data_IF_547588407228
#
_entry.id   IF_547588407228
#
_cell.length_a   1.000
_cell.length_b   1.000
_cell.length_c   1.000
_cell.angle_alpha   90.00
_cell.angle_beta   90.00
_cell.angle_gamma   90.00
#
_symmetry.space_group_name_H-M   'P 1'
#
loop_
_entity.id
_entity.type
_entity.pdbx_description
1 polymer ?
#
# COMPACT_ATOMS: atom_id res chain seq x y z
N UNK A 1 -37.95 53.42 44.96
CA UNK A 1 -37.51 52.52 44.21
C UNK A 1 -38.43 51.74 43.13
N UNK A 2 -39.41 52.30 42.41
CA UNK A 2 -39.91 52.32 40.49
C UNK A 2 -38.64 52.52 40.22
N UNK A 3 -37.57 53.28 39.94
CA UNK A 3 -36.46 53.44 38.73
C UNK A 3 -35.54 52.53 38.77
N UNK A 4 -35.37 51.52 39.83
CA UNK A 4 -34.19 50.39 40.45
C UNK A 4 -34.93 49.24 39.44
N UNK A 5 -35.71 49.33 39.98
CA UNK A 5 -36.20 47.80 39.22
C UNK A 5 -36.65 48.06 37.60
N UNK A 6 -37.34 49.22 37.13
CA UNK A 6 -36.52 49.32 35.28
C UNK A 6 -35.45 49.36 35.05
N UNK A 7 -34.07 49.98 35.93
CA UNK A 7 -33.38 49.53 35.37
C UNK A 7 -32.66 48.35 35.47
N UNK A 8 -32.69 47.29 36.58
CA UNK A 8 -32.41 45.97 36.23
C UNK A 8 -33.14 45.04 35.43
N UNK A 9 -34.62 45.68 34.98
CA UNK A 9 -35.31 44.83 34.14
C UNK A 9 -34.45 45.04 32.90
N UNK A 10 -34.24 46.02 32.57
CA UNK A 10 -33.78 46.79 31.31
C UNK A 10 -32.31 45.95 31.10
N UNK A 11 -31.37 46.00 32.16
CA UNK A 11 -30.19 45.05 31.98
C UNK A 11 -30.50 43.87 31.95
N UNK A 12 -31.10 42.73 32.59
CA UNK A 12 -31.76 41.61 32.16
C UNK A 12 -31.91 41.37 31.09
N UNK A 13 -33.00 42.26 30.43
CA UNK A 13 -33.72 42.58 29.03
C UNK A 13 -32.10 41.87 27.81
N UNK A 14 -31.41 42.76 28.28
CA UNK A 14 -30.60 42.66 27.33
C UNK A 14 -29.07 41.82 27.43
N UNK A 15 -29.03 41.63 28.66
CA UNK A 15 -28.21 39.84 28.92
C UNK A 15 -28.71 38.95 28.45
N UNK A 16 -29.76 39.17 28.36
CA UNK A 16 -30.93 37.68 27.65
C UNK A 16 -30.81 37.59 26.01
N UNK A 17 -30.75 38.77 25.68
CA UNK A 17 -31.00 38.82 24.35
C UNK A 17 -29.54 38.88 23.68
N UNK A 18 -28.51 39.38 24.29
CA UNK A 18 -26.95 39.25 23.76
C UNK A 18 -26.42 37.45 24.09
N UNK A 19 -27.10 36.84 25.09
CA UNK A 19 -26.89 35.41 25.23
C UNK A 19 -27.34 34.66 23.90
N UNK A 20 -28.93 35.03 24.19
CA UNK A 20 -29.76 34.97 22.86
C UNK A 20 -28.99 34.74 21.05
N UNK A 21 -28.39 35.82 21.30
CA UNK A 21 -27.52 35.97 19.93
C UNK A 21 -26.55 34.94 19.81
N UNK A 22 -25.50 35.14 21.09
CA UNK A 22 -24.41 33.92 21.16
C UNK A 22 -24.63 32.75 20.92
N UNK A 23 -25.66 32.40 21.11
CA UNK A 23 -26.00 30.86 21.11
C UNK A 23 -26.84 30.69 19.96
N UNK A 24 -27.16 31.58 18.69
CA UNK A 24 -27.70 31.48 17.54
C UNK A 24 -26.53 31.81 16.69
N UNK A 25 -25.76 32.34 16.55
CA UNK A 25 -24.04 32.53 15.93
C UNK A 25 -23.69 30.61 16.20
N UNK A 26 -23.87 30.49 17.69
CA UNK A 26 -22.80 28.95 17.56
C UNK A 26 -24.08 27.93 16.61
N UNK A 27 -25.24 28.30 16.96
CA UNK A 27 -26.11 26.97 16.39
C UNK A 27 -26.14 27.23 14.67
N UNK A 28 -25.53 28.87 13.95
CA UNK A 28 -25.75 28.60 12.72
C UNK A 28 -23.82 28.22 12.52
N UNK A 29 -22.98 28.35 12.85
CA UNK A 29 -21.80 27.80 12.92
C UNK A 29 -21.76 26.45 13.07
N UNK A 30 -22.43 25.79 14.18
CA UNK A 30 -22.39 24.22 14.11
C UNK A 30 -23.02 23.45 13.17
N UNK A 31 -24.41 24.47 12.74
CA UNK A 31 -25.04 24.02 11.23
C UNK A 31 -24.67 23.91 10.16
N UNK A 32 -23.22 24.82 9.68
CA UNK A 32 -22.42 25.48 8.67
C UNK A 32 -21.37 23.76 8.60
N UNK A 33 -20.39 23.76 9.79
CA UNK A 33 -20.08 22.78 9.42
C UNK A 33 -20.43 21.51 9.73
N UNK A 34 -21.81 21.00 10.25
CA UNK A 34 -22.62 19.84 9.70
C UNK A 34 -22.44 19.50 8.42
N UNK A 35 -22.92 20.86 8.10
CA UNK A 35 -23.23 20.83 6.61
C UNK A 35 -22.35 20.14 5.36
N UNK A 36 -20.91 20.62 6.16
CA UNK A 36 -20.16 21.03 5.08
C UNK A 36 -19.30 19.31 5.09
N UNK A 37 -19.32 18.90 6.30
CA UNK A 37 -18.93 17.52 6.69
C UNK A 37 -20.01 16.79 6.05
N UNK A 38 -21.27 16.97 5.92
CA UNK A 38 -21.86 16.12 5.43
C UNK A 38 -21.86 16.14 3.59
N UNK A 39 -21.33 17.20 3.11
CA UNK A 39 -21.51 16.84 1.76
C UNK A 39 -19.88 16.48 1.14
N UNK A 40 -18.88 16.25 2.44
CA UNK A 40 -17.41 15.71 1.91
C UNK A 40 -17.74 14.24 2.19
N UNK A 41 -19.11 13.69 2.92
CA UNK A 41 -19.06 12.81 3.26
C UNK A 41 -19.39 12.18 2.32
N UNK A 42 -20.41 12.23 1.36
CA UNK A 42 -21.62 12.03 0.50
C UNK A 42 -20.34 11.99 -0.58
N UNK A 43 -19.44 12.77 -1.26
CA UNK A 43 -18.39 13.24 -1.99
C UNK A 43 -17.43 12.02 -1.80
N UNK A 44 -17.03 11.34 -0.61
CA UNK A 44 -16.28 10.21 -0.41
C UNK A 44 -17.18 8.91 -0.76
N UNK A 45 -18.33 8.75 -0.43
CA UNK A 45 -19.22 7.83 -0.78
C UNK A 45 -19.49 7.43 -2.33
N UNK A 46 -19.46 8.61 -2.99
CA UNK A 46 -19.97 8.69 -4.39
C UNK A 46 -18.64 8.26 -5.04
N UNK A 47 -16.95 8.78 -4.24
CA UNK A 47 -15.73 8.35 -4.57
C UNK A 47 -15.57 6.70 -4.32
N UNK A 48 -15.68 6.00 -3.45
CA UNK A 48 -16.00 4.94 -3.08
C UNK A 48 -16.71 4.42 -3.75
N UNK A 49 -18.30 4.27 -4.35
CA UNK A 49 -18.64 3.66 -5.12
C UNK A 49 -18.17 3.74 -6.78
N UNK A 50 -17.68 4.67 -7.16
CA UNK A 50 -17.07 4.94 -8.39
C UNK A 50 -15.78 3.54 -8.52
N UNK A 51 -15.22 3.93 -7.29
CA UNK A 51 -14.09 2.70 -7.07
C UNK A 51 -14.37 1.12 -7.30
N UNK A 52 -15.26 1.02 -6.65
CA UNK A 52 -16.13 -0.56 -6.60
C UNK A 52 -16.33 -0.48 -7.98
N UNK A 53 -17.44 0.31 -8.68
CA UNK A 53 -17.66 -0.01 -9.92
C UNK A 53 -16.30 -0.27 -11.02
N UNK A 54 -15.31 0.14 -10.96
CA UNK A 54 -13.87 0.65 -11.36
C UNK A 54 -13.20 -1.34 -11.26
N UNK A 55 -13.29 -1.28 -10.24
CA UNK A 55 -13.14 -2.51 -9.56
C UNK A 55 -13.65 -3.98 -10.03
N UNK A 56 -14.94 -3.56 -9.99
CA UNK A 56 -15.80 -4.83 -10.54
C UNK A 56 -15.67 -4.76 -12.03
N UNK A 57 -16.24 -3.65 -13.30
CA UNK A 57 -15.57 -3.75 -14.40
C UNK A 57 -14.37 -4.13 -14.57
N UNK A 58 -12.78 -4.00 -13.82
CA UNK A 58 -11.64 -4.58 -14.17
C UNK A 58 -11.91 -6.26 -13.96
N UNK A 59 -12.25 -6.36 -12.99
CA UNK A 59 -12.18 -7.66 -12.35
C UNK A 59 -13.25 -9.03 -13.79
N UNK A 60 -14.14 -8.23 -14.16
CA UNK A 60 -15.21 -8.77 -14.86
C UNK A 60 -14.57 -8.95 -16.42
N UNK A 61 -13.52 -8.06 -16.55
CA UNK A 61 -12.81 -7.80 -18.03
C UNK A 61 -11.80 -8.73 -18.06
N UNK A 62 -10.90 -8.97 -17.02
CA UNK A 62 -9.81 -9.49 -17.16
C UNK A 62 -10.20 -11.71 -16.21
N UNK A 63 -11.29 -11.58 -15.87
CA UNK A 63 -11.76 -12.68 -15.96
C UNK A 63 -12.57 -13.17 -17.07
N UNK A 64 -13.04 -12.20 -18.38
CA UNK A 64 -13.29 -13.02 -19.48
C UNK A 64 -12.05 -12.87 -20.37
N UNK A 65 -11.41 -12.25 -20.19
CA UNK A 65 -9.98 -12.24 -21.36
C UNK A 65 -9.13 -13.34 -20.78
N UNK A 66 -8.76 -13.65 -19.42
CA UNK A 66 -7.71 -14.51 -18.97
C UNK A 66 -8.33 -15.04 -17.62
N UNK A 67 -9.30 -15.56 -17.70
CA UNK A 67 -9.86 -16.46 -16.48
C UNK A 67 -8.62 -16.79 -16.07
N UNK A 68 -7.64 -17.86 -15.93
CA UNK A 68 -6.53 -18.06 -14.95
C UNK A 68 -5.99 -17.47 -14.10
N UNK A 69 -5.29 -15.95 -14.75
CA UNK A 69 -4.91 -14.59 -14.53
C UNK A 69 -5.73 -14.53 -13.21
N UNK A 70 -7.53 -14.17 -13.90
CA UNK A 70 -8.31 -14.01 -12.78
C UNK A 70 -8.18 -14.81 -11.49
N UNK A 71 -7.92 -15.40 -11.51
CA UNK A 71 -8.27 -16.78 -10.66
C UNK A 71 -6.89 -16.82 -9.52
N UNK A 72 -5.51 -16.60 -10.29
CA UNK A 72 -4.49 -16.12 -9.70
C UNK A 72 -4.17 -14.91 -8.96
N UNK A 73 -4.88 -13.85 -9.21
CA UNK A 73 -5.27 -12.66 -8.61
C UNK A 73 -5.91 -12.40 -7.42
N UNK A 74 -7.24 -13.00 -7.53
CA UNK A 74 -8.48 -13.27 -6.52
C UNK A 74 -7.96 -13.58 -5.37
N UNK A 75 -7.08 -15.12 -5.62
CA UNK A 75 -6.32 -15.95 -4.54
C UNK A 75 -5.27 -15.43 -4.13
N UNK A 76 -4.62 -14.48 -4.68
CA UNK A 76 -3.42 -13.68 -4.07
C UNK A 76 -3.53 -12.74 -3.00
N UNK A 77 -5.31 -12.07 -3.43
CA UNK A 77 -6.14 -11.21 -2.30
C UNK A 77 -6.59 -11.53 -1.23
N UNK A 78 -7.36 -12.96 -1.48
CA UNK A 78 -7.88 -12.96 -0.69
C UNK A 78 -6.92 -13.82 1.03
N UNK A 79 -5.94 -14.32 0.21
CA UNK A 79 -4.82 -14.63 1.39
C UNK A 79 -4.14 -13.48 2.10
N UNK A 80 -4.34 -12.44 1.77
CA UNK A 80 -4.05 -11.40 2.87
C UNK A 80 -4.79 -10.57 3.60
N UNK A 81 -5.95 -11.76 3.98
CA UNK A 81 -6.99 -11.57 5.50
C UNK A 81 -6.54 -11.59 6.34
N UNK A 82 -5.41 -12.11 6.99
CA UNK A 82 -4.48 -11.95 7.91
C UNK A 82 -3.36 -11.90 7.97
N UNK A 83 -2.46 -10.71 8.15
CA UNK A 83 -1.53 -10.19 7.99
C UNK A 83 -0.58 -10.44 8.84
N UNK A 84 0.46 -11.41 8.50
CA UNK A 84 1.65 -10.99 9.98
C UNK A 84 2.86 -10.23 9.48
N UNK A 85 3.26 -9.44 10.09
CA UNK A 85 4.32 -8.72 10.37
C UNK A 85 5.67 -9.32 10.84
N UNK A 86 7.07 -8.50 10.04
CA UNK A 86 8.01 -9.21 10.46
C UNK A 86 8.91 -8.11 10.16
N UNK A 87 10.58 -8.15 10.63
CA UNK A 87 11.42 -7.34 10.34
C UNK A 87 12.19 -7.49 9.11
N UNK A 88 12.71 -6.35 8.18
CA UNK A 88 13.41 -6.93 7.23
C UNK A 88 15.09 -7.67 7.89
N UNK A 89 15.34 -8.95 7.23
CA UNK A 89 16.42 -9.76 7.57
C UNK A 89 15.73 -10.78 8.42
N UNK A 90 14.29 -11.09 8.60
CA UNK A 90 13.68 -12.05 9.26
C UNK A 90 13.47 -13.11 8.38
N UNK A 91 13.60 -14.35 8.67
CA UNK A 91 13.53 -15.53 7.84
C UNK A 91 12.58 -16.45 8.30
N UNK A 92 11.87 -16.41 7.46
CA UNK A 92 10.14 -16.71 7.17
C UNK A 92 10.34 -18.18 6.25
N UNK A 93 9.57 -18.89 6.73
CA UNK A 93 8.94 -20.42 6.55
C UNK A 93 7.86 -20.27 5.24
N UNK A 94 8.19 -20.59 4.21
CA UNK A 94 6.96 -20.93 3.33
C UNK A 94 6.93 -22.68 3.33
N UNK A 95 5.68 -22.95 3.81
CA UNK A 95 5.83 -24.85 3.39
C UNK A 95 6.98 -24.91 3.92
N UNK A 96 7.93 -25.56 3.10
CA UNK A 96 9.51 -26.05 2.63
C UNK A 96 10.73 -24.97 2.58
N UNK A 97 9.84 -23.63 2.18
CA UNK A 97 11.34 -22.92 1.57
C UNK A 97 10.84 -21.81 2.68
N UNK A 98 12.65 -21.87 3.23
CA UNK A 98 12.52 -20.60 3.76
C UNK A 98 12.93 -18.84 2.93
N UNK A 99 12.69 -18.19 3.58
CA UNK A 99 12.79 -16.90 2.72
C UNK A 99 13.39 -16.03 3.62
N UNK A 100 14.14 -15.05 3.37
CA UNK A 100 14.58 -13.99 3.94
C UNK A 100 14.50 -12.73 3.26
N UNK A 101 13.86 -11.72 3.77
CA UNK A 101 13.72 -10.27 2.30
C UNK A 101 14.81 -9.14 3.35
N UNK A 102 15.72 -9.09 2.73
CA UNK A 102 16.35 -8.07 2.74
C UNK A 102 16.14 -6.97 2.67
N UNK A 103 16.10 -5.09 3.09
CA UNK A 103 15.89 -3.80 3.42
C UNK A 103 16.05 -3.33 1.78
N UNK A 104 14.55 -2.84 1.04
CA UNK A 104 15.23 -2.16 0.04
C UNK A 104 15.95 -1.17 -0.27
N UNK A 105 17.13 -1.13 -1.15
CA UNK A 105 17.39 -0.28 -1.23
C UNK A 105 17.39 0.52 -2.67
N UNK A 106 18.14 1.99 -2.63
CA UNK A 106 17.67 2.55 -3.81
C UNK A 106 18.97 2.90 -4.31
N UNK A 107 19.01 2.50 -5.69
CA UNK A 107 20.28 3.69 -6.27
C UNK A 107 20.18 4.84 -7.07
N UNK A 108 21.24 5.38 -6.98
CA UNK A 108 21.46 6.99 -7.07
C UNK A 108 22.22 6.94 -8.24
N UNK A 109 22.72 5.71 -9.00
CA UNK A 109 23.81 6.22 -10.03
C UNK A 109 23.70 4.37 -11.02
N UNK A 110 23.69 4.58 -12.49
CA UNK A 110 23.47 3.76 -12.99
C UNK A 110 24.49 2.50 -12.58
N UNK A 111 23.94 1.35 -12.98
CA UNK A 111 24.70 0.01 -12.62
C UNK A 111 23.21 -1.35 -13.30
N UNK A 112 22.23 -1.07 -12.99
CA UNK A 112 21.32 -1.80 -13.09
C UNK A 112 20.73 -1.71 -14.46
N UNK A 113 20.66 -2.79 -15.18
CA UNK A 113 19.37 -2.35 -16.46
C UNK A 113 18.35 -2.91 -15.73
N UNK A 114 17.48 -2.03 -16.15
CA UNK A 114 15.73 -1.52 -15.82
C UNK A 114 15.32 -1.30 -17.37
N UNK A 115 13.99 -2.08 -17.52
CA UNK A 115 13.50 -1.89 -18.62
C UNK A 115 12.97 -0.81 -18.56
N UNK A 116 11.88 -0.54 -17.15
CA UNK A 116 11.73 0.90 -17.44
C UNK A 116 12.57 2.46 -17.74
N UNK A 117 12.08 3.26 -18.10
CA UNK A 117 12.87 4.51 -18.43
C UNK A 117 13.67 4.97 -17.25
N UNK A 118 15.33 5.30 -17.82
CA UNK A 118 16.03 5.90 -16.54
C UNK A 118 15.61 7.38 -16.44
N UNK A 119 15.32 8.03 -17.42
CA UNK A 119 14.59 9.22 -17.04
C UNK A 119 13.12 9.64 -16.53
N UNK A 120 12.62 8.95 -15.95
CA UNK A 120 11.47 8.91 -15.23
C UNK A 120 11.04 8.31 -13.72
N UNK A 121 12.38 7.22 -13.74
CA UNK A 121 12.37 6.36 -13.24
C UNK A 121 14.14 5.50 -12.02
N UNK A 122 13.88 5.52 -10.83
CA UNK A 122 15.22 4.99 -10.35
C UNK A 122 14.89 3.70 -10.03
N UNK A 123 15.92 3.01 -9.90
CA UNK A 123 15.72 1.58 -9.12
C UNK A 123 15.50 1.34 -7.90
N UNK A 124 15.39 -0.05 -7.48
CA UNK A 124 14.80 0.10 -6.03
C UNK A 124 14.91 -1.34 -6.07
N UNK A 125 16.08 -2.33 -5.52
CA UNK A 125 16.90 -3.25 -5.47
C UNK A 125 16.20 -3.76 -4.10
N UNK A 126 15.52 -5.42 -4.09
CA UNK A 126 14.99 -6.14 -2.67
C UNK A 126 16.03 -7.63 -3.28
N UNK A 127 16.86 -7.59 -2.19
CA UNK A 127 17.81 -8.99 -2.09
C UNK A 127 16.86 -10.12 -1.28
N UNK A 128 16.69 -10.92 -1.71
CA UNK A 128 16.36 -12.61 -1.17
C UNK A 128 17.18 -13.45 -0.79
N UNK A 129 16.93 -13.65 0.48
CA UNK A 129 17.80 -15.61 0.32
C UNK A 129 16.98 -16.24 0.55
N UNK A 130 17.09 -17.14 0.05
CA UNK A 130 15.88 -18.05 -0.60
C UNK A 130 16.76 -20.03 -0.38
N UNK A 131 15.96 -20.86 1.11
CA UNK A 131 16.78 -21.77 0.99
C UNK A 131 15.73 -23.05 0.66
N UNK A 132 15.38 -23.42 -0.30
CA UNK A 132 14.51 -24.59 -0.71
C UNK A 132 15.13 -26.33 0.27
N UNK A 133 14.03 -26.12 1.13
CA UNK A 133 14.33 -27.62 2.12
C UNK A 133 13.47 -29.21 1.59
N UNK A 134 13.04 -28.62 0.36
CA UNK A 134 12.08 -29.57 -0.09
C UNK A 134 13.23 -30.73 -1.33
N UNK A 135 12.73 -31.77 -1.28
CA UNK A 135 13.15 -32.65 -2.21
C UNK A 135 12.75 -32.64 -3.66
N UNK A 136 11.83 -31.16 -3.62
CA UNK A 136 11.87 -30.66 -5.19
C UNK A 136 11.94 -29.56 -5.86
N UNK A 137 12.10 -29.18 -6.65
CA UNK A 137 12.67 -27.40 -7.45
C UNK A 137 11.49 -26.78 -6.83
N UNK A 138 11.51 -25.85 -6.35
CA UNK A 138 10.05 -24.65 -5.85
C UNK A 138 10.33 -23.73 -7.53
N UNK A 139 8.80 -22.77 -8.00
CA UNK A 139 9.24 -21.78 -8.73
C UNK A 139 8.49 -21.05 -7.94
N UNK A 140 9.47 -19.77 -7.65
CA UNK A 140 8.78 -18.27 -7.73
C UNK A 140 8.21 -17.71 -8.47
N UNK A 141 7.27 -17.24 -8.42
CA UNK A 141 7.03 -15.34 -9.09
C UNK A 141 7.35 -14.48 -8.00
N UNK A 142 8.59 -13.64 -8.82
CA UNK A 142 8.92 -12.51 -8.12
C UNK A 142 8.03 -11.39 -8.35
N UNK A 143 7.39 -11.64 -9.28
CA UNK A 143 5.80 -10.22 -9.52
C UNK A 143 5.23 -10.33 -8.15
N UNK A 144 4.75 -11.37 -7.93
CA UNK A 144 4.52 -11.35 -6.74
C UNK A 144 4.66 -10.72 -5.28
N UNK A 145 5.77 -10.19 -5.29
CA UNK A 145 6.56 -9.57 -4.35
C UNK A 145 6.11 -8.13 -4.63
N UNK A 146 4.92 -7.66 -3.59
CA UNK A 146 5.47 -6.09 -3.53
C UNK A 146 6.31 -5.26 -2.89
N UNK A 147 6.20 -4.46 -3.19
CA UNK A 147 7.38 -3.49 -2.83
C UNK A 147 6.72 -1.76 -2.81
N UNK A 148 6.33 -1.29 -1.75
CA UNK A 148 5.90 0.41 -1.78
C UNK A 148 6.85 1.31 -0.32
N UNK A 149 6.63 2.63 -0.83
CA UNK A 149 7.43 3.44 -0.07
C UNK A 149 6.26 4.04 0.78
N UNK A 150 6.91 4.73 2.20
CA UNK A 150 6.25 5.27 3.32
C UNK A 150 5.17 5.91 3.18
N UNK A 151 4.26 5.93 1.51
CA UNK A 151 3.37 6.91 1.75
C UNK A 151 2.05 5.94 1.22
N UNK A 152 3.03 4.73 1.02
CA UNK A 152 1.77 3.36 0.02
C UNK A 152 2.20 3.28 -1.00
N UNK A 153 2.73 4.41 -2.20
CA UNK A 153 3.24 4.08 -3.57
C UNK A 153 3.16 2.50 -3.92
N UNK A 154 3.04 1.93 -4.50
CA UNK A 154 3.72 0.50 -5.16
C UNK A 154 4.67 0.88 -6.00
N UNK A 155 5.98 -0.07 -6.03
CA UNK A 155 6.59 0.48 -6.92
C UNK A 155 6.83 -0.97 -8.07
N UNK A 156 6.52 -0.59 -9.48
CA UNK A 156 6.78 -1.01 -10.09
C UNK A 156 7.66 -2.27 -10.76
N UNK A 157 7.24 -4.08 -10.45
CA UNK A 157 8.05 -4.99 -11.01
C UNK A 157 8.67 -4.89 -12.52
N UNK A 158 10.22 -4.82 -12.00
CA UNK A 158 11.08 -4.55 -13.28
C UNK A 158 12.06 -5.71 -13.94
N UNK A 159 12.71 -6.22 -12.81
CA UNK A 159 13.53 -7.38 -13.34
C UNK A 159 13.69 -8.05 -12.17
N UNK A 160 14.30 -9.35 -12.46
CA UNK A 160 15.11 -10.64 -11.57
C UNK A 160 16.55 -10.60 -11.70
N UNK A 161 17.66 -10.82 -10.98
CA UNK A 161 18.91 -11.21 -11.24
C UNK A 161 19.41 -11.87 -10.45
N UNK A 162 20.31 -13.41 -10.72
CA UNK A 162 20.61 -14.24 -10.46
C UNK A 162 22.17 -14.11 -10.60
N UNK A 163 23.11 -14.56 -9.89
CA UNK A 163 24.09 -14.78 -10.28
C UNK A 163 24.65 -16.41 -9.26
N UNK A 164 23.72 -17.39 -9.24
CA UNK A 164 23.60 -18.38 -8.50
C UNK A 164 23.03 -19.44 -9.45
N UNK A 165 24.09 -20.48 -9.55
CA UNK A 165 23.69 -21.73 -10.25
C UNK A 165 22.84 -23.02 -9.64
N UNK A 166 22.28 -22.65 -8.73
CA UNK A 166 21.07 -23.15 -8.25
C UNK A 166 19.75 -22.92 -8.77
N UNK A 167 19.56 -21.19 -9.38
CA UNK A 167 18.92 -20.81 -9.01
C UNK A 167 18.40 -20.81 -11.40
N UNK A 168 17.29 -21.05 -11.96
CA UNK A 168 16.92 -21.15 -13.10
C UNK A 168 15.84 -19.91 -12.76
N UNK A 169 16.30 -18.89 -13.80
CA UNK A 169 15.30 -17.99 -13.98
C UNK A 169 14.76 -18.27 -15.37
N UNK A 170 13.60 -18.69 -15.62
CA UNK A 170 12.98 -18.91 -16.81
C UNK A 170 12.09 -18.07 -17.75
N UNK A 171 11.68 -17.46 -16.70
CA UNK A 171 10.96 -16.01 -17.01
C UNK A 171 11.18 -14.87 -16.33
N UNK A 172 10.46 -13.66 -16.49
CA UNK A 172 10.50 -12.78 -15.61
C UNK A 172 9.69 -13.11 -13.88
N UNK A 173 8.56 -14.21 -14.74
CA UNK A 173 7.55 -14.62 -13.44
C UNK A 173 7.89 -15.99 -13.02
N UNK A 174 8.90 -16.54 -13.34
CA UNK A 174 9.30 -18.02 -12.88
C UNK A 174 11.06 -18.08 -12.94
N UNK A 175 11.20 -18.25 -11.16
CA UNK A 175 12.47 -18.17 -11.11
C UNK A 175 12.45 -19.66 -10.19
N UNK A 176 12.59 -20.87 -10.72
CA UNK A 176 12.97 -21.72 -10.01
C UNK A 176 14.20 -22.08 -9.38
N UNK A 177 14.22 -22.28 -8.29
CA UNK A 177 15.29 -23.01 -7.26
C UNK A 177 14.85 -24.52 -6.55
N UNK A 178 16.05 -24.87 -7.22
CA UNK A 178 16.85 -25.91 -7.26
C UNK A 178 16.56 -26.90 -5.76
N UNK A 179 16.04 -28.08 -5.93
CA UNK A 179 15.99 -28.97 -4.29
C UNK A 179 17.07 -29.11 -3.46
N UNK A 180 16.71 -28.80 -2.27
CA UNK A 180 17.91 -28.66 -1.24
C UNK A 180 18.60 -27.56 -1.44
N UNK A 181 18.99 -26.46 -2.80
CA UNK A 181 19.51 -25.28 -3.10
C UNK A 181 19.18 -23.92 -2.11
N UNK A 182 19.99 -23.10 -1.66
CA UNK A 182 20.42 -22.19 -1.52
C UNK A 182 20.50 -20.73 -2.78
N UNK A 183 19.72 -20.23 -2.39
CA UNK A 183 19.74 -18.92 -3.89
C UNK A 183 19.36 -17.51 -2.99
N UNK A 184 20.43 -16.80 -3.77
CA UNK A 184 20.11 -15.23 -3.29
C UNK A 184 19.96 -15.14 -4.52
N UNK A 185 18.82 -13.85 -4.75
CA UNK A 185 18.03 -13.26 -5.75
C UNK A 185 17.97 -11.60 -5.52
N UNK A 186 17.91 -10.92 -6.56
CA UNK A 186 18.10 -9.82 -6.01
C UNK A 186 16.61 -9.02 -7.39
N UNK A 187 15.79 -8.61 -6.76
CA UNK A 187 14.46 -8.12 -7.41
C UNK A 187 14.58 -6.29 -7.36
N UNK A 188 14.62 -6.29 -8.82
CA UNK A 188 14.58 -4.90 -9.37
C UNK A 188 13.14 -4.05 -9.39
N UNK A 189 13.05 -3.05 -8.72
CA UNK A 189 11.58 -2.64 -9.02
C UNK A 189 12.32 -0.92 -9.96
N UNK A 190 11.11 -0.43 -10.81
CA UNK A 190 11.24 0.95 -10.53
C UNK A 190 10.40 1.76 -9.85
N UNK A 191 11.17 2.75 -9.34
CA UNK A 191 10.47 3.95 -8.91
C UNK A 191 10.00 5.03 -9.49
N UNK A 192 8.99 5.96 -9.19
CA UNK A 192 8.56 7.01 -9.70
C UNK A 192 10.12 7.69 -9.37
N UNK A 193 10.57 8.96 -10.21
CA UNK A 193 11.37 9.62 -9.69
C UNK A 193 10.59 10.92 -8.81
N UNK A 194 9.81 11.22 -8.91
CA UNK A 194 9.11 11.92 -8.29
C UNK A 194 8.71 11.66 -6.93
N UNK A 195 8.82 10.71 -6.35
CA UNK A 195 8.75 9.87 -5.38
C UNK A 195 9.97 9.71 -4.67
N UNK A 196 11.06 10.05 -5.47
CA UNK A 196 12.36 9.32 -4.94
C UNK A 196 12.88 10.00 -3.89
N UNK A 197 12.26 10.93 -3.47
CA UNK A 197 12.17 11.06 -1.51
C UNK A 197 11.54 10.03 -0.48
N UNK A 198 10.70 9.62 -0.80
CA UNK A 198 9.57 8.59 -0.38
C UNK A 198 10.74 7.59 0.15
N UNK A 199 10.87 7.32 1.68
CA UNK A 199 11.33 5.93 2.41
C UNK A 199 10.69 4.77 1.53
N UNK A 200 11.56 3.84 1.41
CA UNK A 200 10.76 2.15 0.72
C UNK A 200 10.72 1.36 1.65
N UNK A 201 10.22 1.31 2.37
CA UNK A 201 9.82 0.79 4.12
C UNK A 201 9.21 -0.41 4.14
N UNK A 202 8.53 -1.34 3.03
CA UNK A 202 7.31 -1.92 3.28
C UNK A 202 7.04 -2.88 1.84
N UNK A 203 7.33 -4.27 2.66
CA UNK A 203 7.47 -5.74 1.09
C UNK A 203 6.21 -6.13 1.50
N UNK A 204 5.08 -6.80 0.99
CA UNK A 204 4.16 -7.90 0.83
C UNK A 204 4.44 -9.36 -0.48
N UNK A 205 4.04 -10.18 0.79
CA UNK A 205 4.24 -11.36 -0.04
C UNK A 205 3.30 -11.73 0.88
N UNK A 206 2.21 -12.72 -0.02
CA UNK A 206 1.20 -13.29 0.21
C UNK A 206 0.28 -12.64 1.75
N UNK A 207 -0.12 -13.29 2.52
CA UNK A 207 -0.37 -12.91 4.31
C UNK A 207 0.61 -12.22 4.88
N UNK A 208 1.91 -11.66 4.11
CA UNK A 208 2.89 -11.88 5.21
C UNK A 208 3.68 -10.00 4.49
N UNK A 209 4.01 -9.37 5.92
CA UNK A 209 4.38 -7.98 5.90
C UNK A 209 6.02 -7.82 6.45
N UNK A 210 6.71 -7.29 5.36
CA UNK A 210 8.13 -6.99 5.92
C UNK A 210 8.44 -4.88 6.23
N UNK A 211 9.13 -4.65 7.44
CA UNK A 211 8.91 -3.66 7.55
C UNK A 211 10.32 -3.12 7.98
N UNK A 212 10.49 -1.76 8.15
CA UNK A 212 11.80 -1.45 8.99
C UNK A 212 11.12 -1.90 10.82
#
# INVERSE_FOLDING_TARGET
>A
MKNKKNTVLITLTIIITLVSIVLAIMLVNSNNQLSKTHKELESVKEEKDRAVMVKDKLSTYVSNVDHDLFLEANDFVLGMNSLTSYKFGDGVLFDKTQITINEPKKQTSGMLAMEHDSNSFIPVTVTLAITNNDSSNIEINPGKILVSDDKGNYLAYDSVITNDDTVAVQSKKSVVIRAGGKATIAIVYAMNKDNSNNDVNKIEFLNKIWTK
#
